data_IF_105844441141
#
_entry.id   IF_105844441141
#
_cell.length_a   1.000
_cell.length_b   1.000
_cell.length_c   1.000
_cell.angle_alpha   90.00
_cell.angle_beta   90.00
_cell.angle_gamma   90.00
#
_symmetry.space_group_name_H-M   'P 1'
#
loop_
_entity.id
_entity.type
_entity.pdbx_description
1 polymer ?
#
# COMPACT_ATOMS: atom_id res chain seq x y z
N UNK A 1 -15.13 20.13 20.59
CA UNK A 1 -14.02 19.24 21.68
C UNK A 1 -13.03 20.06 20.02
N UNK A 2 -11.80 20.22 20.78
CA UNK A 2 -10.89 20.50 20.11
C UNK A 2 -10.09 19.38 19.30
N UNK A 3 -10.45 19.41 17.91
CA UNK A 3 -9.22 18.58 17.10
C UNK A 3 -8.12 18.67 17.30
N UNK A 4 -7.66 17.24 17.71
CA UNK A 4 -6.27 16.84 17.90
C UNK A 4 -5.69 17.21 16.71
N UNK A 5 -4.35 18.12 16.58
CA UNK A 5 -3.54 18.25 15.42
C UNK A 5 -3.08 17.24 15.23
N UNK A 6 -3.15 16.65 13.72
CA UNK A 6 -2.54 15.65 13.23
C UNK A 6 -1.01 15.75 13.00
N UNK A 7 -0.08 15.09 13.60
CA UNK A 7 1.10 15.35 13.66
C UNK A 7 2.05 14.15 12.49
N UNK A 8 2.34 14.85 11.69
CA UNK A 8 3.03 13.88 10.61
C UNK A 8 4.45 13.08 11.24
N UNK A 9 4.12 11.77 11.15
CA UNK A 9 4.64 10.34 11.76
C UNK A 9 4.85 10.25 12.94
N UNK A 10 4.02 10.54 13.19
CA UNK A 10 3.95 9.37 14.78
C UNK A 10 2.93 8.34 14.79
N UNK A 11 3.34 7.17 15.71
CA UNK A 11 2.22 6.14 15.33
C UNK A 11 0.55 6.40 15.91
N UNK A 12 -0.35 6.68 14.73
CA UNK A 12 -1.84 7.11 14.87
C UNK A 12 -2.59 5.82 14.75
N UNK A 13 -3.79 6.34 15.13
CA UNK A 13 -4.69 4.99 15.01
C UNK A 13 -5.26 4.60 13.75
N UNK A 14 -6.00 3.63 13.29
CA UNK A 14 -5.87 2.98 11.78
C UNK A 14 -6.97 3.85 11.17
N UNK A 15 -6.27 4.53 10.15
CA UNK A 15 -6.65 5.72 9.04
C UNK A 15 -7.60 4.98 7.90
N UNK A 16 -8.61 5.64 7.71
CA UNK A 16 -9.03 5.61 5.85
C UNK A 16 -8.27 6.71 5.28
N UNK A 17 -8.33 5.27 4.07
CA UNK A 17 -7.53 5.75 3.07
C UNK A 17 -8.54 5.79 1.94
N UNK A 18 -8.02 7.07 0.96
CA UNK A 18 -8.50 6.91 -0.44
C UNK A 18 -6.94 6.83 -0.98
N UNK A 19 -6.57 6.04 -2.03
CA UNK A 19 -5.62 5.72 -3.23
C UNK A 19 -5.93 5.54 -4.22
N UNK A 20 -5.69 6.02 -5.47
CA UNK A 20 -5.73 5.37 -6.67
C UNK A 20 -4.67 5.14 -7.27
N UNK A 21 -4.60 4.45 -8.84
CA UNK A 21 -3.58 4.45 -9.59
C UNK A 21 -3.96 4.56 -11.20
N UNK A 22 -3.32 5.55 -12.11
CA UNK A 22 -3.57 5.79 -13.00
C UNK A 22 -2.36 5.96 -14.15
N UNK A 23 -2.16 6.33 -15.32
CA UNK A 23 -1.45 6.89 -16.20
C UNK A 23 -1.14 8.66 -15.90
N UNK A 24 -1.74 9.03 -15.53
CA UNK A 24 -1.77 10.44 -15.14
C UNK A 24 -2.67 11.12 -13.79
N UNK A 25 -2.13 11.95 -13.05
CA UNK A 25 -2.62 12.52 -11.99
C UNK A 25 -2.07 13.91 -11.90
N UNK A 26 -1.71 14.33 -12.63
CA UNK A 26 -0.91 16.19 -12.94
C UNK A 26 -1.52 17.23 -12.66
N UNK A 27 -2.42 17.46 -13.33
CA UNK A 27 -4.07 18.25 -12.26
C UNK A 27 -3.94 18.56 -10.86
N UNK A 28 -4.44 16.87 -10.60
CA UNK A 28 -5.14 16.76 -9.09
C UNK A 28 -3.13 16.98 -8.41
N UNK A 29 -2.43 16.66 -8.68
CA UNK A 29 -1.28 16.35 -8.05
C UNK A 29 -0.75 18.30 -8.07
N UNK A 30 -0.96 18.83 -8.77
CA UNK A 30 -1.02 20.50 -9.09
C UNK A 30 -1.85 21.11 -8.26
N UNK A 31 -3.07 20.81 -7.82
CA UNK A 31 -3.97 21.38 -6.98
C UNK A 31 -3.97 20.83 -5.55
N UNK A 32 -3.44 19.47 -5.29
CA UNK A 32 -2.63 19.19 -3.99
C UNK A 32 -1.47 20.03 -3.42
N UNK A 33 -0.59 20.24 -4.73
CA UNK A 33 0.75 21.42 -4.41
C UNK A 33 0.17 22.36 -4.02
N UNK A 34 -0.77 23.06 -4.46
CA UNK A 34 -1.24 24.61 -3.98
C UNK A 34 -2.29 24.61 -3.34
N UNK A 35 -2.63 23.91 -2.51
CA UNK A 35 -3.71 23.58 -1.43
C UNK A 35 -2.90 23.31 -0.26
N UNK A 36 -1.44 22.63 -0.46
CA UNK A 36 -1.03 21.83 0.54
C UNK A 36 -0.58 22.76 1.59
N UNK A 37 -0.26 22.68 2.88
CA UNK A 37 0.42 23.65 3.91
C UNK A 37 1.39 22.91 3.93
N UNK A 38 2.72 24.05 4.55
CA UNK A 38 3.99 23.54 4.82
C UNK A 38 4.13 21.99 5.38
N UNK A 39 4.84 21.21 4.92
CA UNK A 39 5.08 20.18 5.55
C UNK A 39 6.63 19.91 5.61
N UNK A 40 7.44 18.75 6.40
CA UNK A 40 9.23 18.86 7.16
C UNK A 40 9.64 18.24 5.90
N UNK A 41 10.49 18.38 5.63
CA UNK A 41 11.36 18.08 4.55
C UNK A 41 11.37 17.05 3.94
N UNK A 42 11.76 16.32 5.63
CA UNK A 42 12.12 14.52 5.14
C UNK A 42 10.77 13.44 4.49
N UNK A 43 9.87 14.46 4.13
CA UNK A 43 8.61 13.97 3.89
C UNK A 43 8.33 14.67 2.51
N UNK A 44 9.16 15.43 1.50
CA UNK A 44 9.26 16.43 0.43
C UNK A 44 8.89 15.32 -0.57
N UNK A 45 10.67 14.47 -0.37
CA UNK A 45 10.54 13.66 -1.32
C UNK A 45 10.79 12.29 -0.93
N UNK A 46 10.81 11.05 -1.04
CA UNK A 46 11.02 9.76 -0.26
C UNK A 46 11.00 8.61 -1.48
N UNK A 47 12.05 7.70 -1.63
CA UNK A 47 12.55 6.48 -2.27
C UNK A 47 12.20 5.57 -1.65
N UNK A 48 11.86 4.31 -2.31
CA UNK A 48 11.81 2.89 -1.79
C UNK A 48 11.72 2.12 -2.93
N UNK A 49 12.52 1.20 -2.49
CA UNK A 49 12.51 -0.39 -3.39
C UNK A 49 11.77 -1.62 -2.33
N UNK A 50 10.76 -2.11 -2.72
CA UNK A 50 9.83 -3.04 -2.08
C UNK A 50 9.85 -4.44 -3.02
N UNK A 51 9.38 -5.43 -2.46
CA UNK A 51 9.31 -6.79 -3.37
C UNK A 51 7.34 -6.84 -2.62
N UNK A 52 6.70 -6.82 -3.42
CA UNK A 52 5.60 -7.49 -3.60
C UNK A 52 5.34 -8.73 -3.66
N UNK A 53 4.45 -9.48 -2.38
CA UNK A 53 4.11 -11.01 -2.61
C UNK A 53 2.69 -10.90 -2.86
N UNK A 54 2.00 -11.38 -3.94
CA UNK A 54 0.86 -11.63 -5.07
C UNK A 54 0.28 -12.67 -4.59
N UNK A 55 -0.83 -12.84 -4.11
CA UNK A 55 -1.27 -14.49 -4.06
C UNK A 55 -2.68 -14.10 -5.09
N UNK A 56 -2.86 -15.02 -6.22
CA UNK A 56 -3.83 -15.36 -7.04
C UNK A 56 -5.21 -15.65 -6.07
N UNK A 57 -5.06 -15.99 -4.93
CA UNK A 57 -6.56 -16.63 -3.92
C UNK A 57 -7.02 -15.34 -2.98
N UNK A 58 -5.71 -14.24 -2.48
CA UNK A 58 -6.32 -12.83 -1.71
C UNK A 58 -6.27 -11.75 -2.18
N UNK A 59 -7.68 -11.15 -1.93
CA UNK A 59 -7.84 -10.07 -1.91
C UNK A 59 -8.12 -9.02 -0.81
N UNK A 60 -6.96 -9.61 0.29
CA UNK A 60 -7.32 -8.77 1.79
C UNK A 60 -6.25 -8.15 2.32
N UNK A 61 -5.27 -9.29 2.26
CA UNK A 61 -4.20 -8.75 2.66
C UNK A 61 -3.04 -8.37 1.63
N UNK A 62 -2.21 -7.32 2.17
CA UNK A 62 -1.02 -6.10 1.29
C UNK A 62 0.15 -7.19 1.97
N UNK A 63 0.82 -8.21 1.58
CA UNK A 63 1.85 -8.15 1.71
C UNK A 63 3.37 -7.75 1.11
N UNK A 64 4.31 -7.45 1.70
CA UNK A 64 5.64 -6.57 1.22
C UNK A 64 6.94 -6.66 1.94
N UNK A 65 8.19 -6.60 1.14
CA UNK A 65 8.94 -6.99 1.96
C UNK A 65 9.62 -5.51 1.45
N UNK A 66 10.53 -4.83 2.41
CA UNK A 66 11.21 -3.47 2.54
C UNK A 66 12.54 -3.64 3.64
N UNK A 67 13.62 -2.98 3.20
CA UNK A 67 14.90 -3.46 4.17
C UNK A 67 15.22 -4.57 4.80
N UNK A 68 15.24 -5.92 4.04
CA UNK A 68 14.83 -7.44 5.04
C UNK A 68 13.84 -7.25 5.76
N UNK A 69 12.51 -6.50 5.76
CA UNK A 69 11.62 -6.80 6.19
C UNK A 69 10.14 -6.68 6.06
N UNK A 70 9.49 -7.87 6.71
CA UNK A 70 8.38 -7.84 5.82
C UNK A 70 6.87 -7.51 6.50
N UNK A 71 6.08 -6.89 5.90
CA UNK A 71 5.10 -6.08 6.65
C UNK A 71 4.18 -6.69 5.92
N UNK A 72 2.84 -6.99 6.73
CA UNK A 72 1.48 -7.40 6.14
C UNK A 72 0.10 -6.58 6.65
N UNK A 73 -0.47 -6.23 5.83
CA UNK A 73 -1.45 -5.13 6.42
C UNK A 73 -2.54 -5.81 6.16
N UNK A 74 -3.83 -5.82 6.66
CA UNK A 74 -4.72 -6.71 5.91
C UNK A 74 -6.00 -5.51 6.35
N UNK A 75 -6.52 -5.69 5.60
CA UNK A 75 -8.20 -4.72 5.27
C UNK A 75 -8.94 -5.13 6.24
N UNK A 76 -9.70 -3.66 7.18
CA UNK A 76 -10.27 -3.87 7.92
C UNK A 76 -11.91 -3.94 7.25
N UNK A 77 -12.31 -2.67 7.31
CA UNK A 77 -13.25 -2.15 6.52
C UNK A 77 -13.44 -1.15 5.41
N UNK A 78 -14.49 -0.93 4.65
CA UNK A 78 -14.60 0.15 3.78
C UNK A 78 -15.80 0.97 4.30
N UNK A 79 -15.87 2.43 4.40
CA UNK A 79 -16.77 3.47 4.87
C UNK A 79 -16.53 4.10 4.03
N UNK A 80 -17.79 4.73 3.25
CA UNK A 80 -17.82 5.30 2.40
C UNK A 80 -17.10 5.33 1.13
N UNK A 81 -16.81 4.34 0.53
CA UNK A 81 -15.86 3.80 -0.36
C UNK A 81 -14.42 3.98 0.40
N UNK A 82 -14.06 4.42 1.44
CA UNK A 82 -12.45 4.49 1.84
C UNK A 82 -12.59 3.33 2.29
N UNK A 83 -11.28 2.78 2.52
CA UNK A 83 -10.59 1.26 3.09
C UNK A 83 -9.74 1.83 4.56
N UNK A 84 -9.80 1.17 5.12
CA UNK A 84 -9.40 1.23 6.58
C UNK A 84 -8.39 -0.25 6.32
N UNK A 85 -7.20 0.37 6.72
CA UNK A 85 -6.27 -0.68 6.76
C UNK A 85 -5.31 -1.50 8.25
N UNK A 86 -5.29 -2.11 8.93
CA UNK A 86 -4.34 -2.76 9.99
C UNK A 86 -2.80 -3.61 9.76
N UNK A 87 -2.16 -3.04 10.73
CA UNK A 87 -1.33 -4.27 10.48
C UNK A 87 -1.57 -4.97 11.06
N UNK A 88 -1.26 -6.47 10.27
CA UNK A 88 -1.46 -7.65 11.13
C UNK A 88 0.01 -8.20 11.59
N UNK A 89 1.10 -8.13 10.93
CA UNK A 89 2.17 -8.19 11.74
C UNK A 89 3.66 -7.62 10.38
N UNK A 90 4.56 -7.97 11.40
CA UNK A 90 6.30 -7.19 11.03
C UNK A 90 7.02 -8.54 11.45
N UNK A 91 7.88 -9.15 10.29
CA UNK A 91 8.65 -9.95 10.34
C UNK A 91 9.66 -9.02 9.78
N UNK A 92 11.48 -9.89 10.92
CA UNK A 92 12.29 -9.44 10.35
C UNK A 92 12.84 -10.69 9.40
N UNK A 93 14.11 -11.15 8.61
CA UNK A 93 14.61 -12.18 7.94
C UNK A 93 15.66 -12.85 9.05
N UNK A 94 16.08 -14.21 9.21
CA UNK A 94 15.63 -14.88 9.13
C UNK A 94 14.12 -15.61 9.34
N UNK A 95 13.17 -15.85 9.03
CA UNK A 95 11.64 -16.06 9.98
C UNK A 95 11.46 -17.42 10.14
N UNK A 96 10.62 -17.37 10.90
CA UNK A 96 10.45 -18.75 11.85
C UNK A 96 9.78 -19.25 10.88
N UNK A 97 9.80 -21.26 10.65
CA UNK A 97 8.64 -21.75 10.31
C UNK A 97 6.82 -21.20 10.90
N UNK A 98 6.82 -21.06 12.26
CA UNK A 98 5.89 -20.93 13.02
C UNK A 98 5.31 -19.96 12.58
N UNK A 99 6.16 -19.10 12.22
CA UNK A 99 5.01 -17.22 12.02
C UNK A 99 4.85 -17.93 10.25
N UNK A 100 5.30 -18.32 9.78
CA UNK A 100 5.30 -18.82 8.28
C UNK A 100 3.90 -19.57 8.14
N UNK A 101 4.04 -20.54 9.15
CA UNK A 101 2.55 -21.53 9.24
C UNK A 101 1.19 -20.93 9.50
N UNK A 102 1.50 -19.86 10.65
CA UNK A 102 0.46 -19.48 11.39
C UNK A 102 0.03 -17.96 10.81
N UNK A 103 0.86 -17.10 10.47
CA UNK A 103 0.61 -15.58 10.12
C UNK A 103 1.10 -16.00 8.29
N UNK A 104 1.95 -15.88 7.58
CA UNK A 104 2.34 -15.72 6.18
C UNK A 104 1.32 -16.46 5.04
N UNK A 105 1.57 -17.42 5.86
CA UNK A 105 0.62 -18.48 4.51
C UNK A 105 -0.58 -18.08 4.42
N UNK A 106 -1.70 -18.38 5.73
CA UNK A 106 -2.92 -17.70 6.21
C UNK A 106 -3.41 -16.23 5.43
N UNK A 107 -2.21 -15.18 5.93
CA UNK A 107 -2.81 -14.05 5.02
C UNK A 107 -2.27 -14.24 3.72
N UNK A 108 -2.17 -15.32 2.95
CA UNK A 108 -1.85 -15.45 1.25
C UNK A 108 -2.83 -16.23 0.86
N UNK A 109 -3.48 -16.66 1.65
CA UNK A 109 -4.67 -17.49 1.49
C UNK A 109 -4.69 -18.89 0.85
N UNK A 110 -3.20 -19.69 0.62
CA UNK A 110 -2.83 -20.48 -0.29
C UNK A 110 -2.55 -21.89 1.02
N UNK A 111 -1.96 -23.05 0.15
CA UNK A 111 -2.17 -24.19 1.24
C UNK A 111 -0.81 -24.35 1.63
N UNK A 112 -0.91 -24.31 2.90
CA UNK A 112 0.94 -24.28 3.45
C UNK A 112 1.44 -25.25 3.36
N UNK A 113 2.76 -24.89 2.59
CA UNK A 113 3.65 -26.05 2.19
C UNK A 113 4.28 -26.83 3.64
N UNK A 114 4.80 -27.64 3.94
CA UNK A 114 5.52 -28.88 5.08
C UNK A 114 6.90 -27.88 4.88
N UNK A 115 7.46 -27.42 6.16
CA UNK A 115 8.31 -26.42 6.21
C UNK A 115 9.45 -27.57 6.69
N UNK A 116 10.35 -27.87 6.24
CA UNK A 116 11.96 -28.70 6.64
C UNK A 116 12.67 -27.92 7.73
N UNK A 117 12.70 -26.79 8.05
CA UNK A 117 13.40 -25.96 8.65
C UNK A 117 12.66 -25.12 9.72
N UNK A 118 13.23 -25.27 10.91
CA UNK A 118 12.55 -23.83 12.11
C UNK A 118 12.91 -22.38 11.52
N UNK A 119 13.94 -22.29 10.32
CA UNK A 119 13.85 -20.52 10.12
C UNK A 119 14.29 -21.18 8.29
N UNK A 120 13.71 -20.01 8.23
CA UNK A 120 14.70 -19.26 6.61
C UNK A 120 14.90 -18.10 6.69
N UNK A 121 15.92 -17.86 6.20
CA UNK A 121 16.52 -17.08 5.07
C UNK A 121 15.31 -16.43 4.39
N UNK A 122 16.04 -15.03 3.74
CA UNK A 122 15.32 -14.37 3.01
C UNK A 122 15.33 -14.91 1.55
N UNK A 123 16.41 -15.69 1.15
CA UNK A 123 16.54 -15.70 -0.32
C UNK A 123 16.02 -17.42 -0.07
N UNK A 124 15.66 -18.44 0.68
CA UNK A 124 15.01 -19.38 0.79
C UNK A 124 13.61 -19.28 0.83
N UNK A 125 13.18 -18.10 1.42
CA UNK A 125 11.74 -17.63 1.47
C UNK A 125 11.16 -17.10 0.21
N UNK A 126 12.51 -16.51 -0.14
CA UNK A 126 11.76 -16.48 -1.91
C UNK A 126 12.07 -17.50 -2.77
N UNK A 127 12.78 -18.15 -2.79
CA UNK A 127 12.64 -19.81 -3.44
C UNK A 127 11.19 -20.48 -3.29
N UNK A 128 10.78 -20.48 -1.85
CA UNK A 128 9.22 -20.87 -1.50
C UNK A 128 8.65 -20.17 -2.23
N UNK A 129 8.70 -18.99 -2.70
CA UNK A 129 7.49 -17.90 -2.99
C UNK A 129 7.34 -18.70 -4.47
N UNK A 130 8.39 -18.52 -5.40
CA UNK A 130 8.86 -18.79 -6.94
C UNK A 130 8.26 -20.05 -7.12
N UNK A 131 8.47 -21.27 -5.90
CA UNK A 131 7.93 -22.54 -6.19
C UNK A 131 6.21 -22.49 -5.97
N UNK A 132 5.99 -21.84 -5.29
CA UNK A 132 4.10 -21.93 -5.10
C UNK A 132 3.75 -21.54 -6.85
N UNK A 133 2.56 -21.99 -7.25
CA UNK A 133 1.92 -21.20 -8.76
C UNK A 133 0.94 -20.66 -8.39
N UNK A 134 0.36 -20.44 -7.41
CA UNK A 134 -0.67 -18.91 -6.53
C UNK A 134 0.13 -18.10 -5.89
N UNK A 135 1.31 -17.81 -5.98
CA UNK A 135 2.21 -16.47 -5.53
C UNK A 135 3.06 -15.67 -6.86
N UNK A 136 3.03 -14.80 -6.30
CA UNK A 136 4.23 -14.05 -7.41
C UNK A 136 4.60 -12.97 -6.49
N UNK A 137 6.47 -13.19 -6.79
CA UNK A 137 7.21 -11.80 -6.17
C UNK A 137 6.84 -10.78 -6.98
N UNK A 138 6.65 -9.53 -7.29
CA UNK A 138 6.77 -8.02 -7.71
C UNK A 138 7.85 -7.06 -7.17
N UNK A 139 8.82 -6.85 -8.33
CA UNK A 139 9.38 -5.69 -7.88
C UNK A 139 8.76 -4.28 -7.90
N UNK A 140 8.83 -3.65 -6.78
CA UNK A 140 7.93 -2.02 -6.71
C UNK A 140 9.25 -0.88 -6.44
N UNK A 141 9.41 -0.09 -7.42
CA UNK A 141 10.25 0.91 -6.88
C UNK A 141 9.24 1.68 -6.86
N UNK A 142 9.05 2.96 -5.84
CA UNK A 142 8.39 4.31 -5.39
C UNK A 142 9.41 5.50 -5.60
N UNK A 143 8.86 6.34 -6.15
CA UNK A 143 8.93 7.84 -5.78
C UNK A 143 8.12 8.83 -5.36
N UNK A 144 8.20 9.34 -3.89
CA UNK A 144 6.82 9.81 -3.20
C UNK A 144 7.26 11.09 -2.75
N UNK A 145 6.47 12.21 -3.11
CA UNK A 145 6.19 13.09 -2.95
C UNK A 145 4.80 13.59 -1.79
N UNK A 146 5.31 14.16 -0.60
CA UNK A 146 4.28 13.88 0.48
C UNK A 146 3.60 15.58 0.91
N UNK A 147 2.32 15.77 0.80
CA UNK A 147 1.23 16.79 0.70
C UNK A 147 0.48 17.25 2.62
N UNK A 148 -0.14 18.03 2.58
CA UNK A 148 -1.12 17.57 4.00
C UNK A 148 -2.15 19.01 3.19
N UNK A 149 -3.64 18.26 3.25
CA UNK A 149 -4.59 19.20 2.71
C UNK A 149 -5.73 18.95 3.26
N UNK A 150 -6.62 20.14 4.00
CA UNK A 150 -7.13 19.79 4.75
C UNK A 150 -7.52 19.21 5.94
N UNK A 151 -6.54 18.57 6.73
CA UNK A 151 -5.88 18.01 7.86
C UNK A 151 -5.39 16.46 7.02
N UNK A 152 -5.39 15.97 5.95
CA UNK A 152 -5.50 14.46 5.43
C UNK A 152 -3.88 14.59 5.20
N UNK A 153 -3.41 13.53 5.38
CA UNK A 153 -1.25 13.15 4.64
C UNK A 153 -2.41 12.72 3.68
N UNK A 154 -1.21 13.63 2.54
CA UNK A 154 -1.40 13.09 0.92
C UNK A 154 -0.20 12.78 0.42
N UNK A 155 -0.31 12.29 -0.72
CA UNK A 155 1.17 11.85 -1.22
C UNK A 155 0.74 11.61 -2.62
N UNK A 156 1.64 12.57 -3.67
CA UNK A 156 1.75 11.61 -5.21
C UNK A 156 2.79 10.91 -5.10
N UNK A 157 2.87 10.22 -6.15
CA UNK A 157 4.38 8.75 -6.16
C UNK A 157 3.93 8.55 -8.24
N UNK A 158 4.95 8.31 -8.35
CA UNK A 158 5.89 7.37 -9.29
C UNK A 158 5.78 6.09 -9.17
N UNK A 159 5.36 5.13 -9.55
CA UNK A 159 5.53 3.61 -9.24
C UNK A 159 5.96 2.90 -10.47
N UNK A 160 6.87 1.87 -10.37
CA UNK A 160 7.80 0.99 -10.72
C UNK A 160 7.30 -0.32 -10.79
N UNK A 161 6.46 -0.59 -11.27
CA UNK A 161 6.01 -2.56 -10.87
C UNK A 161 6.61 -3.36 -11.87
N UNK A 162 7.76 -4.16 -11.73
CA UNK A 162 8.28 -4.84 -13.13
C UNK A 162 9.01 -3.88 -14.00
N UNK A 163 9.57 -2.60 -14.03
CA UNK A 163 9.48 -1.54 -14.88
C UNK A 163 8.24 -1.08 -14.86
N UNK A 164 7.14 -1.41 -15.30
CA UNK A 164 6.10 -0.28 -15.61
C UNK A 164 5.64 0.77 -14.87
N UNK A 165 5.86 1.94 -15.66
CA UNK A 165 5.60 2.96 -14.92
C UNK A 165 3.79 3.20 -14.43
N UNK A 166 3.23 3.62 -13.53
CA UNK A 166 1.98 4.13 -12.74
C UNK A 166 2.14 5.13 -11.81
N UNK A 167 1.03 6.23 -11.74
CA UNK A 167 1.10 6.88 -10.96
C UNK A 167 0.15 7.08 -10.16
N UNK A 168 0.75 6.84 -8.80
CA UNK A 168 -0.47 7.25 -7.64
C UNK A 168 -0.42 8.21 -6.75
N UNK A 169 -1.66 8.33 -6.27
CA UNK A 169 -1.89 9.87 -5.35
C UNK A 169 -2.99 9.41 -4.72
N UNK A 170 -3.13 9.89 -2.92
CA UNK A 170 -3.79 9.10 -1.93
C UNK A 170 -3.95 10.44 -1.38
N UNK A 171 -5.05 10.41 0.15
CA UNK A 171 -5.38 11.05 1.16
C UNK A 171 -6.11 10.03 2.20
N UNK A 172 -5.17 10.01 3.00
CA UNK A 172 -5.36 9.40 4.26
C UNK A 172 -5.74 10.27 5.61
N UNK A 173 -6.88 10.02 6.70
CA UNK A 173 -6.90 10.29 7.57
C UNK A 173 -8.09 9.62 8.70
N UNK A 174 -7.97 10.08 9.80
CA UNK A 174 -8.84 8.93 10.75
C UNK A 174 -10.20 9.23 10.59
N UNK A 175 -10.81 10.83 9.93
CA UNK A 175 -11.82 11.65 9.90
C UNK A 175 -11.88 11.37 8.13
N UNK A 176 -13.23 10.78 7.58
CA UNK A 176 -13.64 10.45 6.59
C UNK A 176 -14.07 11.94 5.87
N UNK A 177 -14.64 12.82 6.62
CA UNK A 177 -15.02 14.71 6.04
C UNK A 177 -13.64 15.43 5.55
N UNK A 178 -12.84 14.91 6.20
CA UNK A 178 -11.83 15.79 5.56
C UNK A 178 -10.76 14.71 4.20
N UNK A 179 -10.98 14.30 4.45
CA UNK A 179 -10.68 12.84 2.78
C UNK A 179 -11.89 13.47 2.32
N UNK A 180 -13.08 13.44 2.22
CA UNK A 180 -14.30 13.72 1.08
C UNK A 180 -13.50 15.11 0.62
N UNK A 181 -13.18 16.08 1.51
CA UNK A 181 -13.08 17.56 1.08
C UNK A 181 -12.21 18.06 0.69
N UNK A 182 -11.35 16.61 0.56
CA UNK A 182 -9.86 16.66 0.07
C UNK A 182 -10.05 16.10 -1.27
N UNK A 183 -10.53 15.16 -1.53
CA UNK A 183 -10.88 14.41 -2.83
C UNK A 183 -11.65 15.57 -3.85
N UNK A 184 -12.63 16.20 -3.36
CA UNK A 184 -13.43 17.35 -3.75
C UNK A 184 -12.95 18.61 -4.37
N UNK A 185 -11.63 19.14 -3.66
CA UNK A 185 -10.77 20.45 -3.77
C UNK A 185 -10.04 19.96 -4.70
N UNK A 186 -9.45 18.48 -5.09
CA UNK A 186 -8.63 18.21 -6.01
C UNK A 186 -9.26 17.72 -7.11
N UNK A 187 -10.23 17.71 -6.88
CA UNK A 187 -10.95 17.18 -8.40
C UNK A 187 -10.51 15.54 -8.39
N UNK A 188 -10.58 14.94 -7.43
CA UNK A 188 -10.40 13.33 -7.82
C UNK A 188 -12.00 12.99 -7.04
N UNK A 189 -12.85 13.23 -6.85
CA UNK A 189 -14.23 12.82 -6.84
C UNK A 189 -14.88 11.85 -8.13
N UNK A 190 -15.55 10.73 -7.28
CA UNK A 190 -15.86 9.82 -8.36
C UNK A 190 -14.76 8.46 -9.30
N UNK A 191 -13.42 9.19 -8.57
CA UNK A 191 -12.18 8.53 -9.37
C UNK A 191 -12.54 7.20 -8.02
N UNK A 192 -12.36 5.90 -8.47
CA UNK A 192 -12.10 4.57 -8.27
C UNK A 192 -10.93 4.18 -6.91
N UNK A 193 -11.01 4.23 -5.72
CA UNK A 193 -10.20 3.69 -5.03
C UNK A 193 -9.98 2.70 -5.24
N UNK A 194 -7.98 2.67 -5.56
CA UNK A 194 -7.49 1.10 -6.39
C UNK A 194 -6.24 1.15 -4.73
N UNK A 195 -6.32 -0.08 -4.26
CA UNK A 195 -4.75 0.23 -3.12
C UNK A 195 -3.79 -0.85 -4.04
N UNK A 196 -2.85 -0.62 -3.56
CA UNK A 196 -1.59 -1.54 -3.87
C UNK A 196 -1.52 -3.01 -4.49
N UNK A 197 -2.48 -3.69 -3.92
CA UNK A 197 -2.69 -5.19 -4.12
C UNK A 197 -3.84 -4.54 -5.74
N UNK A 198 -4.65 -4.30 -5.44
CA UNK A 198 -5.54 -4.12 -6.97
C UNK A 198 -4.73 -3.60 -8.29
N UNK A 199 -4.00 -2.67 -7.56
CA UNK A 199 -3.30 -1.77 -9.03
C UNK A 199 -1.85 -3.61 -9.63
N UNK A 200 -1.20 -3.12 -8.37
CA UNK A 200 -0.20 -4.63 -8.91
C UNK A 200 -0.80 -5.62 -9.50
N UNK A 201 -1.94 -6.10 -9.29
CA UNK A 201 -2.53 -7.07 -9.50
C UNK A 201 -3.46 -6.92 -11.66
N UNK A 202 -4.19 -5.86 -11.45
CA UNK A 202 -4.31 -5.32 -12.39
C UNK A 202 -2.99 -5.25 -13.76
N UNK A 203 -1.77 -4.25 -13.36
CA UNK A 203 -0.56 -3.83 -14.29
C UNK A 203 0.38 -5.78 -14.68
N UNK A 204 -0.01 -6.92 -13.58
CA UNK A 204 0.54 -7.71 -14.17
C UNK A 204 -0.39 -8.79 -14.72
N UNK A 205 -1.70 -8.52 -14.89
CA UNK A 205 -2.47 -8.92 -15.79
C UNK A 205 -3.34 -10.60 -15.08
N UNK A 206 -3.31 -10.19 -13.44
CA UNK A 206 -4.05 -11.16 -12.39
C UNK A 206 -5.62 -10.96 -12.47
N UNK A 207 -6.00 -9.71 -12.80
CA UNK A 207 -7.07 -8.70 -12.39
C UNK A 207 -7.80 -8.59 -13.86
N UNK A 208 -8.49 -8.64 -14.62
CA UNK A 208 -8.27 -7.74 -16.05
C UNK A 208 -9.55 -6.93 -15.88
N UNK A 209 -8.85 -5.53 -15.54
CA UNK A 209 -9.43 -4.14 -14.84
C UNK A 209 -8.45 -3.08 -15.32
N UNK A 210 -9.06 -1.87 -15.77
CA UNK A 210 -8.05 -0.95 -16.08
C UNK A 210 -7.63 -0.47 -14.97
N UNK A 211 -6.43 0.32 -14.76
CA UNK A 211 -6.33 1.53 -13.83
C UNK A 211 -7.32 2.85 -14.16
N UNK A 212 -7.45 3.66 -13.11
CA UNK A 212 -8.44 4.48 -12.87
C UNK A 212 -8.55 5.81 -14.11
N UNK A 213 -7.59 5.76 -14.89
CA UNK A 213 -7.16 6.53 -16.14
C UNK A 213 -6.13 6.12 -16.44
#
# INVERSE_FOLDING_TARGET
>A
MSKSEMKIGEISKPRFEFRTFGQDFEEQAYKMSRLSVPVPEKVWERESDEIYILSRTNDINNTKIRDGKMDIKTYVQTVDGLEQWNPLMKGEFPISAKVLKEEVYPAFQVEVPEFAKDEYSFDEFMEMVYANPDLQAVNVHKQRFGYMVNDTICEVGYVLINGAQVVTINSESTEIDDIKKTLADVGLEGVENINYLQAIKRVIGMINKPLAN
#
